data_IF_939761980658
#
_entry.id   IF_939761980658
#
_cell.length_a   1.000
_cell.length_b   1.000
_cell.length_c   1.000
_cell.angle_alpha   90.00
_cell.angle_beta   90.00
_cell.angle_gamma   90.00
#
_symmetry.space_group_name_H-M   'P 1'
#
loop_
_entity.id
_entity.type
_entity.pdbx_description
1 polymer ?
#
# COMPACT_ATOMS: atom_id res chain seq x y z
N UNK A 1 6.41 -14.58 -7.23
CA UNK A 1 7.18 -14.35 -5.53
C UNK A 1 8.47 -14.42 -5.90
N UNK A 2 9.24 -13.54 -5.08
CA UNK A 2 10.57 -13.24 -5.43
C UNK A 2 11.02 -14.63 -4.39
N UNK A 3 11.73 -15.61 -5.05
CA UNK A 3 12.74 -16.33 -4.37
C UNK A 3 14.23 -16.54 -4.40
N UNK A 4 14.35 -16.24 -3.10
CA UNK A 4 15.75 -16.55 -2.67
C UNK A 4 15.89 -17.35 -1.21
N UNK A 5 15.99 -19.07 -2.14
CA UNK A 5 16.11 -19.81 -0.75
C UNK A 5 14.88 -20.17 -0.01
N UNK A 6 14.13 -20.86 -0.38
CA UNK A 6 12.99 -21.67 0.46
C UNK A 6 12.37 -20.38 1.49
N UNK A 7 12.85 -19.30 1.75
CA UNK A 7 12.12 -18.60 2.80
C UNK A 7 11.24 -17.14 2.14
N UNK A 8 10.07 -16.85 2.07
CA UNK A 8 9.31 -16.00 1.72
C UNK A 8 9.81 -15.05 2.18
N UNK A 9 9.72 -13.75 2.01
CA UNK A 9 10.94 -12.54 2.50
C UNK A 9 9.68 -11.62 2.19
N UNK A 10 8.38 -11.15 3.35
CA UNK A 10 7.64 -10.13 3.13
C UNK A 10 8.04 -8.91 4.23
N UNK A 11 8.44 -7.72 3.57
CA UNK A 11 8.56 -6.10 3.97
C UNK A 11 6.97 -5.59 4.01
N UNK A 12 7.15 -5.00 5.21
CA UNK A 12 6.17 -3.78 5.48
C UNK A 12 6.40 -2.70 4.03
N UNK A 13 5.13 -2.52 3.41
CA UNK A 13 5.31 -1.65 2.21
C UNK A 13 3.90 -0.45 3.03
N UNK A 14 4.64 0.81 2.11
CA UNK A 14 3.98 1.91 2.37
C UNK A 14 3.37 1.46 0.43
N UNK A 15 1.32 2.13 1.04
CA UNK A 15 1.11 2.12 -0.36
C UNK A 15 1.38 3.64 -0.62
N UNK A 16 1.21 5.00 0.19
CA UNK A 16 1.46 5.89 -0.14
C UNK A 16 2.78 5.92 0.40
N UNK A 17 4.02 6.15 0.22
CA UNK A 17 5.74 6.15 0.22
C UNK A 17 5.76 6.87 1.29
N UNK A 18 6.51 7.24 2.20
CA UNK A 18 7.09 7.32 3.58
C UNK A 18 8.40 8.78 3.08
N UNK A 19 8.91 8.58 2.50
CA UNK A 19 9.99 9.60 1.67
C UNK A 19 9.08 10.85 1.65
N UNK A 20 10.52 11.98 1.80
CA UNK A 20 10.00 13.53 1.76
C UNK A 20 9.62 13.38 0.01
N UNK A 21 10.69 13.07 -0.88
CA UNK A 21 10.58 13.05 -2.23
C UNK A 21 9.29 12.38 -2.58
N UNK A 22 7.83 13.40 -2.36
CA UNK A 22 7.05 12.91 -3.18
C UNK A 22 6.70 12.96 -4.66
N UNK A 23 6.41 12.27 -5.28
CA UNK A 23 6.59 11.68 -7.00
C UNK A 23 5.57 13.21 -7.14
N UNK A 24 5.49 13.29 -8.37
CA UNK A 24 4.00 14.27 -9.09
C UNK A 24 2.87 13.16 -9.29
N UNK A 25 3.22 12.35 -9.28
CA UNK A 25 1.75 11.31 -9.40
C UNK A 25 1.15 11.43 -8.40
N UNK A 26 1.99 11.07 -6.91
CA UNK A 26 0.95 11.46 -5.67
C UNK A 26 0.79 12.84 -5.55
N UNK A 27 0.90 13.98 -5.88
CA UNK A 27 0.72 15.50 -5.88
C UNK A 27 -0.44 15.66 -6.58
N UNK A 28 -0.29 14.66 -8.33
CA UNK A 28 -1.18 15.16 -8.82
C UNK A 28 -2.83 14.34 -7.98
N UNK A 29 -2.13 13.13 -7.52
CA UNK A 29 -3.48 12.18 -6.83
C UNK A 29 -4.07 12.80 -5.68
N UNK A 30 -3.52 13.69 -4.95
CA UNK A 30 -3.80 14.51 -4.19
C UNK A 30 -3.83 15.97 -4.00
N UNK A 31 -4.01 16.54 -5.30
CA UNK A 31 -4.76 17.65 -6.07
C UNK A 31 -3.47 18.87 -5.55
N UNK A 32 -2.85 18.74 -4.41
CA UNK A 32 -1.89 20.10 -4.41
C UNK A 32 -0.39 19.09 -3.86
N UNK A 33 0.82 19.48 -3.95
CA UNK A 33 1.75 18.81 -2.73
C UNK A 33 1.96 19.25 -1.45
N UNK A 34 1.17 21.07 -1.24
CA UNK A 34 0.86 21.08 0.50
C UNK A 34 -0.24 19.56 1.17
N UNK A 35 -1.04 19.78 0.19
CA UNK A 35 -2.25 18.03 0.50
C UNK A 35 -1.20 16.99 0.95
N UNK A 36 -0.94 16.52 -0.25
CA UNK A 36 0.11 15.32 -0.05
C UNK A 36 0.93 15.61 1.36
N UNK A 37 1.80 16.02 1.86
CA UNK A 37 2.29 16.74 2.83
C UNK A 37 1.90 16.16 4.39
N UNK A 38 0.48 17.11 4.06
CA UNK A 38 -0.26 16.83 5.35
C UNK A 38 -0.81 15.41 5.24
N UNK A 39 -1.40 14.75 4.12
CA UNK A 39 -1.33 13.03 4.44
C UNK A 39 -0.16 12.47 5.18
N UNK A 40 0.67 13.01 4.14
CA UNK A 40 1.84 11.92 4.80
C UNK A 40 2.39 12.29 6.38
N UNK A 41 2.28 13.50 6.70
CA UNK A 41 2.73 13.81 8.11
C UNK A 41 1.38 12.91 8.89
N UNK A 42 0.22 12.97 8.38
CA UNK A 42 -0.94 12.28 9.29
C UNK A 42 -1.11 10.85 9.05
N UNK A 43 -0.52 10.42 7.89
CA UNK A 43 -1.68 9.35 8.03
C UNK A 43 -0.29 8.39 7.28
N UNK A 44 0.62 8.33 6.81
CA UNK A 44 1.47 7.60 6.02
C UNK A 44 2.26 6.15 7.11
N UNK A 45 2.07 6.03 8.30
CA UNK A 45 2.60 5.09 9.45
C UNK A 45 0.94 4.40 9.86
N UNK A 46 0.15 4.94 9.40
CA UNK A 46 -1.34 4.44 9.91
C UNK A 46 -1.50 2.82 8.81
N UNK A 47 -2.18 1.83 9.85
CA UNK A 47 -2.79 0.48 9.22
C UNK A 47 -3.01 0.45 8.21
N UNK A 48 -3.79 1.67 7.60
CA UNK A 48 -4.70 1.58 6.12
C UNK A 48 -3.42 1.74 5.21
N UNK A 49 -2.42 2.39 5.65
CA UNK A 49 -1.47 2.85 4.31
C UNK A 49 -0.72 1.82 4.13
N UNK A 50 -0.53 0.47 5.15
CA UNK A 50 0.31 -0.75 4.88
C UNK A 50 0.17 -1.70 4.55
N UNK A 51 0.91 -2.52 4.00
CA UNK A 51 0.70 -3.68 3.63
C UNK A 51 1.88 -4.90 3.48
N UNK A 52 1.73 -5.85 3.11
CA UNK A 52 3.11 -6.64 2.84
C UNK A 52 3.70 -6.64 1.52
N UNK A 53 4.80 -7.27 1.15
CA UNK A 53 5.45 -7.37 0.03
C UNK A 53 6.59 -7.70 -0.59
N UNK A 54 7.00 -9.45 -1.32
CA UNK A 54 7.94 -8.87 -1.16
C UNK A 54 9.23 -8.79 -2.16
N UNK A 55 8.49 -7.37 -2.70
CA UNK A 55 9.00 -6.43 -4.16
C UNK A 55 9.08 -4.97 -3.83
N UNK A 56 9.75 -4.72 -2.51
CA UNK A 56 9.50 -3.23 -1.97
C UNK A 56 10.65 -2.45 -2.72
N UNK A 57 11.32 -2.76 -3.39
CA UNK A 57 12.53 -1.93 -4.32
C UNK A 57 11.88 -2.16 -6.04
N UNK A 58 11.01 -2.52 -5.98
CA UNK A 58 10.38 -3.01 -7.70
C UNK A 58 9.11 -2.06 -7.10
N UNK A 59 8.54 -1.31 -6.24
CA UNK A 59 7.24 -1.28 -5.48
C UNK A 59 7.41 0.82 -5.59
N UNK A 60 8.91 1.05 -4.66
CA UNK A 60 9.05 2.07 -4.28
C UNK A 60 8.11 2.99 -4.08
N UNK A 61 8.54 4.30 -4.93
CA UNK A 61 7.67 5.70 -5.04
C UNK A 61 6.87 5.53 -5.76
N UNK A 62 6.75 4.48 -6.98
CA UNK A 62 5.76 4.65 -7.59
C UNK A 62 4.23 5.26 -7.05
N UNK A 63 3.38 5.76 -8.23
CA UNK A 63 2.07 6.08 -7.83
C UNK A 63 0.97 4.95 -7.95
N UNK A 64 0.11 5.05 -7.31
CA UNK A 64 -0.81 4.09 -6.73
C UNK A 64 -1.36 3.15 -7.84
N UNK A 65 -1.80 3.57 -9.20
CA UNK A 65 -2.38 2.35 -9.84
C UNK A 65 -0.88 1.63 -10.71
N UNK A 66 -0.08 2.18 -10.80
CA UNK A 66 1.60 1.42 -11.05
C UNK A 66 1.96 0.17 -10.16
N UNK A 67 1.80 0.38 -8.61
CA UNK A 67 2.32 -0.19 -7.78
C UNK A 67 0.92 -1.43 -7.60
N UNK A 68 -0.20 -1.00 -7.67
CA UNK A 68 -1.92 -1.90 -7.86
C UNK A 68 -1.13 -2.92 -8.75
N UNK A 69 -1.21 -2.51 -10.51
CA UNK A 69 -1.13 -3.53 -11.65
C UNK A 69 0.79 -4.09 -11.22
N UNK A 70 1.41 -3.16 -10.84
CA UNK A 70 2.67 -3.99 -11.33
C UNK A 70 2.95 -5.25 -11.30
N UNK A 71 3.44 -5.59 -12.75
CA UNK A 71 4.05 -7.17 -13.12
C UNK A 71 4.67 -6.99 -13.14
N UNK A 72 5.75 -8.76 -13.21
CA UNK A 72 7.26 -9.01 -13.56
C UNK A 72 7.30 -9.13 -15.07
N UNK A 73 8.56 -9.49 -15.61
CA UNK A 73 8.99 -9.98 -16.77
C UNK A 73 8.11 -12.08 -17.10
N UNK A 74 7.60 -12.25 -16.64
CA UNK A 74 6.56 -13.20 -16.89
C UNK A 74 5.33 -13.16 -16.88
N UNK A 75 4.76 -11.82 -16.31
CA UNK A 75 3.52 -11.00 -16.47
C UNK A 75 2.55 -11.41 -15.34
N UNK A 76 3.31 -11.76 -14.32
CA UNK A 76 2.48 -12.21 -12.95
C UNK A 76 2.30 -10.61 -12.22
N UNK A 77 1.47 -10.88 -11.71
CA UNK A 77 1.03 -9.62 -10.67
C UNK A 77 2.26 -9.77 -9.81
N UNK A 78 3.09 -8.51 -9.48
CA UNK A 78 3.94 -8.40 -7.88
C UNK A 78 3.36 -7.07 -7.19
N UNK A 79 2.41 -6.53 -7.39
CA UNK A 79 1.65 -5.69 -6.52
C UNK A 79 0.78 -6.00 -6.27
N UNK A 80 -0.49 -4.77 -5.83
CA UNK A 80 -1.30 -5.12 -4.88
C UNK A 80 -2.77 -6.21 -5.44
N UNK A 81 -2.71 -6.55 -6.61
CA UNK A 81 -3.08 -7.49 -7.53
C UNK A 81 -2.28 -8.97 -7.33
N UNK A 82 -1.71 -9.39 -6.51
CA UNK A 82 -1.13 -10.35 -6.16
C UNK A 82 -1.82 -11.60 -5.54
N UNK A 83 -3.04 -11.49 -5.45
CA UNK A 83 -3.86 -12.35 -4.35
C UNK A 83 -3.15 -12.01 -2.93
N UNK A 84 -2.90 -11.10 -2.34
CA UNK A 84 -2.90 -11.16 -0.98
C UNK A 84 -3.74 -10.93 0.00
N UNK A 85 -5.20 -11.63 0.75
CA UNK A 85 -6.01 -11.16 1.38
C UNK A 85 -5.97 -9.84 1.73
N UNK A 86 -4.86 -9.49 2.64
CA UNK A 86 -4.99 -8.10 3.26
C UNK A 86 -4.99 -6.74 2.43
N UNK A 87 -4.77 -7.14 0.66
CA UNK A 87 -5.35 -6.35 0.07
C UNK A 87 -6.48 -6.23 -0.92
N UNK A 88 -7.37 -6.79 -0.07
CA UNK A 88 -8.64 -7.18 -1.06
C UNK A 88 -9.50 -5.81 -1.18
N UNK A 89 -9.44 -5.01 -0.22
CA UNK A 89 -10.11 -3.77 -0.42
C UNK A 89 -8.89 -2.32 -1.23
N UNK A 90 -7.94 -3.09 -1.57
CA UNK A 90 -6.77 -1.90 -1.92
C UNK A 90 -7.00 -2.59 -3.64
N UNK A 91 -6.92 -3.28 -4.13
CA UNK A 91 -7.07 -4.30 -5.33
C UNK A 91 -8.03 -3.63 -6.92
N UNK A 92 -9.16 -3.08 -6.04
CA UNK A 92 -10.15 -2.18 -7.18
C UNK A 92 -10.47 -1.15 -6.49
N UNK A 93 -9.35 -0.32 -5.71
CA UNK A 93 -9.32 1.25 -5.78
C UNK A 93 -8.76 2.14 -7.16
N UNK A 94 -9.43 3.07 -7.49
CA UNK A 94 -8.69 3.57 -8.60
C UNK A 94 -7.89 4.84 -8.04
N UNK A 95 -7.99 5.23 -6.76
CA UNK A 95 -7.81 6.58 -6.01
C UNK A 95 -7.30 5.78 -4.64
N UNK A 96 -5.83 6.46 -4.09
CA UNK A 96 -5.32 6.32 -2.83
C UNK A 96 -5.48 7.52 -2.49
N UNK A 97 -6.43 8.31 -0.95
CA UNK A 97 -6.24 9.22 -0.79
C UNK A 97 -6.40 9.20 0.58
N UNK A 98 -6.37 10.33 1.50
CA UNK A 98 -6.50 10.42 2.71
C UNK A 98 -7.77 9.69 3.10
N UNK A 99 -8.86 9.69 2.52
CA UNK A 99 -10.29 9.06 3.08
C UNK A 99 -9.94 7.86 2.61
N UNK A 100 -9.59 7.09 1.60
CA UNK A 100 -9.08 5.28 2.01
C UNK A 100 -8.10 5.03 2.31
N UNK A 101 -7.23 6.00 3.04
CA UNK A 101 -6.13 5.13 4.07
C UNK A 101 -7.21 5.66 5.30
N UNK A 102 -7.86 6.24 5.99
CA UNK A 102 -9.06 6.65 6.84
C UNK A 102 -9.56 5.19 7.26
N UNK A 103 -10.67 4.57 5.99
CA UNK A 103 -11.92 3.70 5.72
C UNK A 103 -11.04 2.65 6.33
N UNK A 104 -9.60 2.39 5.28
CA UNK A 104 -8.94 1.35 5.46
C UNK A 104 -8.48 0.86 6.62
N UNK A 105 -8.14 2.04 7.23
CA UNK A 105 -7.38 1.90 9.07
C UNK A 105 -8.72 1.38 10.07
N UNK A 106 -9.99 2.20 9.63
CA UNK A 106 -10.80 1.38 10.24
C UNK A 106 -11.39 0.01 10.56
N UNK A 107 -11.33 -0.19 8.68
CA UNK A 107 -12.17 -2.06 8.44
C UNK A 107 -10.81 -2.73 8.93
N UNK A 108 -8.91 -2.72 9.13
CA UNK A 108 -8.35 -3.40 9.65
C UNK A 108 -8.51 -3.34 11.76
N UNK A 109 -8.13 -2.31 11.80
CA UNK A 109 -8.60 -1.73 13.66
C UNK A 109 -9.98 -2.88 13.61
N UNK A 110 -10.88 -2.66 13.07
CA UNK A 110 -12.22 -3.59 13.19
C UNK A 110 -12.38 -5.12 12.86
N UNK A 111 -10.99 -5.53 12.41
CA UNK A 111 -10.74 -7.16 11.97
C UNK A 111 -9.70 -7.41 13.10
N UNK A 112 -8.89 -6.90 13.37
CA UNK A 112 -8.17 -7.26 14.47
C UNK A 112 -8.58 -7.29 16.23
N UNK A 113 -9.68 -5.90 16.33
CA UNK A 113 -10.02 -6.26 17.58
C UNK A 113 -11.39 -7.69 17.60
N UNK A 114 -11.72 -7.56 16.84
CA UNK A 114 -12.04 -8.93 16.38
C UNK A 114 -11.86 -10.57 16.78
N UNK A 115 -10.52 -10.63 16.04
CA UNK A 115 -9.67 -11.52 16.19
C UNK A 115 -8.73 -11.35 17.48
N UNK A 116 -8.61 -10.89 18.15
CA UNK A 116 -7.94 -10.87 19.48
C UNK A 116 -8.98 -10.64 20.57
N UNK A 117 -9.92 -10.47 20.20
CA UNK A 117 -11.26 -11.01 21.46
C UNK A 117 -11.86 -12.59 21.16
N UNK A 118 -11.10 -12.84 20.35
CA UNK A 118 -11.33 -14.83 20.53
C UNK A 118 -10.32 -15.47 21.07
N UNK A 119 -9.37 -14.82 21.82
CA UNK A 119 -7.93 -15.42 22.53
C UNK A 119 -8.48 -15.19 24.15
#
# INVERSE_FOLDING_TARGET
MNERGTQYYFTIEHIFPKTENITQEWIDAFGSKEQAEEVRSTLVHTLGNLTLTGYNSDLGRMGFERKRDRKDSAGRYIGYRNGLNLNDDVVDKTKWDAGAIKARTDRLVSVALKLLRLQ
#
